data_IF_342503707356
#
_entry.id   IF_342503707356
#
_cell.length_a   1.000
_cell.length_b   1.000
_cell.length_c   1.000
_cell.angle_alpha   90.00
_cell.angle_beta   90.00
_cell.angle_gamma   90.00
#
_symmetry.space_group_name_H-M   'P 1'
#
loop_
_entity.id
_entity.type
_entity.pdbx_description
1 polymer ?
#
# COMPACT_ATOMS: atom_id res chain seq x y z
N UNK A 1 32.71 -50.09 -37.84
CA UNK A 1 32.29 -50.02 -36.60
C UNK A 1 31.93 -48.79 -36.54
N UNK A 2 30.91 -47.75 -36.97
CA UNK A 2 30.63 -46.48 -36.76
C UNK A 2 29.88 -46.00 -35.55
N UNK A 3 30.28 -45.48 -34.63
CA UNK A 3 29.59 -45.31 -33.54
C UNK A 3 28.92 -43.90 -33.71
N UNK A 4 27.42 -43.56 -33.72
CA UNK A 4 26.93 -42.16 -33.95
C UNK A 4 26.62 -41.71 -32.52
N UNK A 5 27.72 -40.62 -32.17
CA UNK A 5 26.89 -40.09 -31.10
C UNK A 5 25.52 -38.77 -31.37
N UNK A 6 24.55 -39.61 -30.93
CA UNK A 6 23.29 -38.64 -30.87
C UNK A 6 23.78 -37.29 -29.75
N UNK A 7 24.28 -36.40 -29.77
CA UNK A 7 24.15 -35.29 -28.97
C UNK A 7 22.54 -34.63 -29.06
N UNK A 8 21.91 -35.12 -28.35
CA UNK A 8 20.53 -34.36 -27.67
C UNK A 8 20.98 -33.18 -26.83
N UNK A 9 20.46 -32.05 -28.13
CA UNK A 9 20.66 -31.02 -27.53
C UNK A 9 19.22 -30.69 -26.76
N UNK A 10 19.17 -31.04 -24.99
CA UNK A 10 18.37 -29.93 -24.78
C UNK A 10 17.92 -28.83 -24.95
N UNK A 11 16.79 -28.31 -25.52
CA UNK A 11 16.27 -27.09 -25.47
C UNK A 11 16.54 -26.83 -24.04
N UNK A 12 16.85 -25.96 -23.07
CA UNK A 12 16.37 -25.52 -22.02
C UNK A 12 15.26 -24.47 -22.56
N UNK A 13 14.15 -24.95 -23.05
CA UNK A 13 13.73 -23.53 -22.57
C UNK A 13 13.90 -22.67 -20.74
N UNK A 14 14.50 -21.51 -21.40
CA UNK A 14 15.05 -20.84 -20.46
C UNK A 14 13.31 -19.98 -19.62
N UNK A 15 12.87 -20.98 -18.67
CA UNK A 15 11.71 -20.68 -17.70
C UNK A 15 12.00 -19.44 -17.44
N UNK A 16 12.16 -18.05 -18.02
CA UNK A 16 12.72 -16.75 -17.93
C UNK A 16 12.29 -16.81 -16.18
N UNK A 17 13.27 -16.56 -15.26
CA UNK A 17 12.91 -16.63 -13.63
C UNK A 17 12.40 -15.33 -13.52
N UNK A 18 11.14 -15.68 -12.86
CA UNK A 18 10.60 -14.50 -12.97
C UNK A 18 11.00 -12.96 -11.82
N UNK A 19 11.49 -12.53 -12.41
CA UNK A 19 12.75 -11.93 -12.31
C UNK A 19 12.54 -10.20 -11.67
N UNK A 20 13.45 -10.34 -10.38
CA UNK A 20 13.24 -9.40 -9.67
C UNK A 20 14.40 -8.55 -10.04
N UNK A 21 14.38 -7.64 -10.63
CA UNK A 21 15.07 -6.29 -11.31
C UNK A 21 15.07 -4.96 -10.54
N UNK A 22 16.50 -4.74 -9.97
CA UNK A 22 17.03 -3.83 -9.74
C UNK A 22 16.21 -3.27 -8.14
N UNK A 23 16.44 -4.34 -7.57
CA UNK A 23 15.32 -4.26 -6.01
C UNK A 23 13.99 -4.45 -5.90
N UNK A 24 13.49 -4.07 -7.17
CA UNK A 24 11.43 -3.95 -7.54
C UNK A 24 11.10 -5.67 -8.12
N UNK A 25 10.15 -5.67 -7.70
CA UNK A 25 9.45 -7.04 -8.42
C UNK A 25 8.55 -6.52 -9.23
N UNK A 26 9.31 -6.31 -10.97
CA UNK A 26 8.60 -6.53 -11.85
C UNK A 26 7.71 -7.30 -12.19
N UNK A 27 6.39 -7.16 -12.81
CA UNK A 27 4.93 -8.27 -13.25
C UNK A 27 4.85 -9.08 -12.03
N UNK A 28 3.57 -8.86 -11.58
CA UNK A 28 2.93 -9.59 -10.98
C UNK A 28 1.37 -9.40 -10.42
N UNK A 29 0.08 -10.19 -10.76
CA UNK A 29 -1.23 -9.88 -10.10
C UNK A 29 -0.43 -9.64 -8.76
N UNK A 30 0.44 -9.79 -8.09
CA UNK A 30 0.01 -9.63 -6.48
C UNK A 30 0.41 -7.87 -6.51
N UNK A 31 0.16 -7.23 -7.36
CA UNK A 31 0.41 -5.48 -7.25
C UNK A 31 -0.82 -5.21 -7.34
N UNK A 32 -1.79 -5.75 -7.91
CA UNK A 32 -3.30 -5.34 -8.12
C UNK A 32 -4.07 -5.81 -6.74
N UNK A 33 -3.91 -7.01 -6.38
CA UNK A 33 -4.43 -7.49 -4.73
C UNK A 33 -3.81 -6.76 -3.58
N UNK A 34 -2.70 -6.16 -3.65
CA UNK A 34 -2.02 -5.16 -2.90
C UNK A 34 -2.29 -3.53 -2.84
N UNK A 35 -2.93 -2.95 -4.14
CA UNK A 35 -3.04 -2.08 -4.42
C UNK A 35 -4.06 -1.23 -3.80
N UNK A 36 -4.81 -2.25 -3.15
CA UNK A 36 -6.24 -2.06 -2.50
C UNK A 36 -6.32 -1.65 -1.11
N UNK A 37 -5.39 -2.14 -0.08
CA UNK A 37 -5.30 -1.94 1.44
C UNK A 37 -4.44 -0.27 1.31
N UNK A 38 -5.21 0.02 2.49
CA UNK A 38 -4.82 1.00 2.88
C UNK A 38 -4.93 1.57 4.38
N UNK A 39 -4.52 1.90 5.61
CA UNK A 39 -4.59 2.47 6.44
C UNK A 39 -5.62 3.75 6.55
N UNK A 40 -6.32 3.76 7.83
CA UNK A 40 -7.24 4.78 8.03
C UNK A 40 -6.80 4.83 9.98
N UNK A 41 -6.81 6.31 10.01
CA UNK A 41 -6.98 6.91 11.58
C UNK A 41 -8.62 6.98 11.22
N UNK A 42 -8.91 7.92 12.73
CA UNK A 42 -9.93 8.34 13.12
C UNK A 42 -9.96 9.89 12.87
N UNK A 43 -11.06 10.11 12.51
CA UNK A 43 -11.29 12.21 12.25
C UNK A 43 -10.68 12.59 13.34
N UNK A 44 -10.90 12.31 14.06
CA UNK A 44 -10.57 12.83 15.68
C UNK A 44 -8.65 12.38 16.18
N UNK A 45 -7.35 11.85 15.14
CA UNK A 45 -6.33 11.25 15.06
C UNK A 45 -6.33 9.71 15.57
N UNK A 46 -5.12 9.58 16.23
CA UNK A 46 -4.41 8.03 16.06
C UNK A 46 -5.06 7.19 17.38
N UNK A 47 -5.25 6.02 16.89
CA UNK A 47 -5.91 5.18 18.06
C UNK A 47 -7.12 5.25 18.39
N UNK A 48 -7.98 5.49 17.55
CA UNK A 48 -9.60 5.61 18.64
C UNK A 48 -10.53 5.42 17.95
N UNK A 49 -10.29 4.04 16.84
CA UNK A 49 -11.34 3.66 16.95
C UNK A 49 -11.51 2.01 17.55
N UNK A 50 -12.63 1.64 17.80
CA UNK A 50 -13.16 0.32 18.15
C UNK A 50 -13.11 -0.71 17.06
N UNK A 51 -13.26 -1.99 17.04
CA UNK A 51 -13.09 -2.47 16.32
C UNK A 51 -14.31 -2.73 15.06
N UNK A 52 -15.90 -2.38 15.54
CA UNK A 52 -16.97 -1.16 15.10
C UNK A 52 -16.75 -0.47 14.28
N UNK A 53 -16.12 0.34 14.62
CA UNK A 53 -15.83 2.05 14.70
C UNK A 53 -15.12 1.79 13.16
N UNK A 54 -13.74 1.02 13.34
CA UNK A 54 -13.00 0.55 12.22
C UNK A 54 -13.90 -0.14 11.14
N UNK A 55 -14.33 -1.11 11.44
CA UNK A 55 -15.24 -1.74 10.21
C UNK A 55 -16.28 -0.84 9.48
N UNK A 56 -16.98 0.03 10.46
CA UNK A 56 -17.69 0.90 9.28
C UNK A 56 -17.17 2.02 8.73
N UNK A 57 -16.29 2.19 9.45
CA UNK A 57 -15.46 3.54 8.47
C UNK A 57 -14.57 3.06 7.11
N UNK A 58 -14.16 1.43 6.87
CA UNK A 58 -14.00 0.51 5.58
C UNK A 58 -15.28 0.69 4.84
N UNK A 59 -16.01 0.37 5.84
CA UNK A 59 -16.90 -0.49 4.61
C UNK A 59 -18.07 1.53 3.72
N UNK A 60 -17.81 2.36 4.66
CA UNK A 60 -18.17 3.42 4.25
C UNK A 60 -17.80 4.02 3.28
N UNK A 61 -16.46 3.88 2.98
CA UNK A 61 -15.52 4.17 1.63
C UNK A 61 -15.46 2.72 0.77
N UNK A 62 -15.99 1.80 0.60
CA UNK A 62 -16.89 1.53 -0.38
C UNK A 62 -16.08 -0.29 0.34
N UNK A 63 -14.81 -0.18 0.69
CA UNK A 63 -14.41 -1.65 0.84
C UNK A 63 -14.61 -2.61 2.94
N UNK A 64 -13.86 -3.26 2.87
CA UNK A 64 -13.89 -4.01 3.97
C UNK A 64 -12.55 -3.76 4.77
N UNK A 65 -12.53 -4.01 6.43
CA UNK A 65 -11.46 -4.41 6.93
C UNK A 65 -10.04 -5.39 6.30
N UNK A 66 -9.27 -5.18 6.12
CA UNK A 66 -7.85 -5.66 5.12
C UNK A 66 -8.25 -7.34 6.02
N UNK A 67 -7.71 -8.53 5.21
CA UNK A 67 -7.34 -9.56 6.04
C UNK A 67 -5.53 -9.52 5.91
N UNK A 68 -5.36 -10.57 6.60
CA UNK A 68 -3.82 -10.87 7.11
C UNK A 68 -3.25 -10.86 5.56
N UNK A 69 -3.48 -11.62 4.88
CA UNK A 69 -2.97 -12.32 3.58
C UNK A 69 -3.24 -10.83 2.47
N UNK A 70 -4.00 -9.91 2.69
CA UNK A 70 -4.01 -8.77 1.76
C UNK A 70 -3.22 -7.76 2.25
N UNK A 71 -3.27 -7.53 3.81
CA UNK A 71 -2.04 -6.53 4.26
C UNK A 71 -0.57 -7.16 3.91
N UNK A 72 -0.54 -8.59 3.80
CA UNK A 72 1.15 -9.12 4.08
C UNK A 72 1.12 -9.34 2.43
N UNK A 73 0.54 -8.96 1.89
CA UNK A 73 0.43 -8.79 0.54
C UNK A 73 1.29 -7.79 -0.10
N UNK A 74 0.37 -6.45 0.61
CA UNK A 74 0.40 -5.32 0.45
C UNK A 74 1.87 -4.61 0.94
N UNK A 75 2.43 -5.44 1.92
CA UNK A 75 3.80 -5.20 2.82
C UNK A 75 5.19 -5.39 1.59
N UNK A 76 4.52 -6.92 1.36
CA UNK A 76 5.46 -7.25 0.33
C UNK A 76 5.61 -6.50 -1.27
N UNK A 77 4.97 -5.66 -1.50
CA UNK A 77 5.22 -4.85 -2.39
C UNK A 77 5.66 -3.38 -1.90
N UNK A 78 5.67 -2.57 -0.45
CA UNK A 78 6.29 -1.78 0.11
C UNK A 78 5.65 -0.88 0.90
N UNK A 79 3.98 -1.44 1.28
CA UNK A 79 3.00 -0.70 2.06
C UNK A 79 3.91 -0.85 3.82
N UNK A 80 4.21 0.56 3.97
CA UNK A 80 5.37 0.17 5.45
C UNK A 80 4.15 1.30 6.14
N UNK A 81 3.62 1.30 7.24
CA UNK A 81 2.84 1.80 8.24
C UNK A 81 3.31 1.34 9.84
N UNK A 82 4.08 2.24 10.67
CA UNK A 82 4.19 2.57 11.99
C UNK A 82 3.35 2.34 12.74
N UNK A 83 2.01 1.97 12.74
CA UNK A 83 0.51 2.28 13.57
C UNK A 83 -0.10 0.97 13.63
N UNK A 84 -0.04 0.23 14.39
CA UNK A 84 -1.31 -0.67 14.70
C UNK A 84 -2.91 -0.44 14.54
N UNK A 85 -3.30 -1.38 13.74
CA UNK A 85 -4.86 -1.29 13.26
C UNK A 85 -5.37 -2.23 13.18
N UNK A 86 -6.75 -2.42 13.21
CA UNK A 86 -7.76 -3.48 13.25
C UNK A 86 -7.27 -4.29 12.33
N UNK A 87 -7.84 -5.81 11.95
CA UNK A 87 -7.97 -6.39 10.50
C UNK A 87 -9.30 -7.01 10.63
N UNK A 88 -9.51 -7.58 9.73
CA UNK A 88 -10.64 -8.49 9.23
C UNK A 88 -10.68 -9.65 10.70
N UNK A 89 -11.78 -10.18 11.28
CA UNK A 89 -11.99 -10.66 12.05
C UNK A 89 -11.55 -10.24 13.74
N UNK A 90 -10.96 -9.38 13.96
CA UNK A 90 -10.85 -8.59 14.91
C UNK A 90 -9.38 -8.78 15.52
N UNK A 91 -7.96 -9.28 14.16
CA UNK A 91 -6.86 -9.08 14.63
C UNK A 91 -6.19 -7.53 14.91
N UNK A 92 -5.41 -7.48 15.15
CA UNK A 92 -4.70 -6.30 15.01
C UNK A 92 -3.20 -6.44 15.02
N UNK A 93 -2.65 -5.58 14.18
CA UNK A 93 -0.92 -5.69 13.75
C UNK A 93 -0.79 -4.01 12.65
N UNK A 94 0.31 -4.66 12.49
CA UNK A 94 1.27 -3.30 11.24
C UNK A 94 1.89 -4.10 10.63
N UNK A 95 2.04 -3.32 9.28
CA UNK A 95 3.42 -4.27 8.20
C UNK A 95 4.65 -3.42 7.73
N UNK A 96 5.62 -3.92 8.16
CA UNK A 96 6.97 -3.38 8.30
C UNK A 96 7.68 -4.06 7.14
N UNK A 97 7.82 -3.21 6.50
CA UNK A 97 8.49 -3.80 4.87
C UNK A 97 10.19 -3.51 5.10
N UNK A 98 10.70 -2.69 6.04
CA UNK A 98 11.81 -2.27 6.71
C UNK A 98 12.04 -2.41 8.03
N UNK A 99 13.26 -2.92 8.56
CA UNK A 99 13.39 -3.05 9.85
C UNK A 99 14.33 -1.78 10.60
N UNK A 100 13.21 -0.91 11.70
CA UNK A 100 13.99 0.18 11.93
C UNK A 100 13.89 0.05 13.74
N UNK A 101 14.67 0.80 14.18
CA UNK A 101 14.96 1.03 15.66
C UNK A 101 13.10 1.34 16.41
N UNK A 102 12.70 2.49 15.57
CA UNK A 102 11.48 3.42 16.31
C UNK A 102 10.08 2.34 15.63
N UNK A 103 10.30 1.47 14.59
CA UNK A 103 9.04 0.56 14.03
C UNK A 103 9.59 -1.09 13.40
N UNK A 104 8.84 -1.60 14.80
CA UNK A 104 9.04 -2.86 13.96
C UNK A 104 10.23 -3.61 15.34
N UNK A 105 10.93 -2.71 15.87
CA UNK A 105 11.66 -3.31 17.03
C UNK A 105 12.90 -4.14 16.06
N UNK A 106 13.71 -3.40 15.17
CA UNK A 106 14.65 -4.60 13.90
C UNK A 106 13.97 -5.70 13.25
N UNK A 107 12.63 -5.82 13.26
CA UNK A 107 12.01 -6.96 12.54
C UNK A 107 11.36 -6.20 11.18
N UNK A 108 11.38 -7.31 10.09
CA UNK A 108 10.19 -7.48 8.98
C UNK A 108 9.27 -8.37 9.36
N UNK A 109 8.11 -7.28 8.34
CA UNK A 109 6.77 -8.93 8.45
C UNK A 109 5.34 -7.84 8.74
N UNK A 110 4.15 -8.57 9.33
CA UNK A 110 3.29 -7.66 9.79
C UNK A 110 3.71 -8.27 11.79
N UNK A 111 3.76 -7.46 11.93
CA UNK A 111 3.89 -7.04 14.04
C UNK A 111 2.17 -7.76 14.59
N UNK A 112 2.36 -8.53 14.81
CA UNK A 112 1.07 -9.51 14.66
C UNK A 112 0.86 -9.44 16.12
N UNK A 113 -0.35 -8.79 16.77
CA UNK A 113 -0.72 -8.83 18.12
C UNK A 113 -2.12 -9.92 18.40
N UNK A 114 -2.03 -10.65 17.08
CA UNK A 114 -3.57 -11.28 17.22
C UNK A 114 -4.84 -11.28 17.25
N UNK A 115 -5.93 -11.79 17.35
CA UNK A 115 -7.05 -11.42 17.38
C UNK A 115 -7.33 -11.29 18.94
N UNK A 116 -7.74 -10.03 18.73
CA UNK A 116 -8.22 -9.48 20.38
C UNK A 116 -9.12 -9.77 20.98
N UNK A 117 -9.33 -10.29 22.25
CA UNK A 117 -10.29 -10.50 23.04
C UNK A 117 -11.70 -9.25 23.38
N UNK A 118 -11.21 -8.06 23.37
CA UNK A 118 -11.76 -6.95 23.45
C UNK A 118 -11.54 -6.10 22.67
N UNK A 119 -12.76 -6.29 21.90
CA UNK A 119 -13.07 -5.13 20.64
C UNK A 119 -13.27 -3.87 20.95
N UNK A 120 -13.33 -3.65 22.34
CA UNK A 120 -13.58 -1.68 22.35
C UNK A 120 -12.16 -1.14 22.98
N UNK A 121 -10.84 -2.17 22.58
CA UNK A 121 -9.54 -1.42 22.67
C UNK A 121 -9.86 -0.55 20.75
N UNK A 122 -8.85 0.56 21.10
CA UNK A 122 -8.78 1.85 20.97
C UNK A 122 -7.52 1.30 19.36
N UNK A 123 -7.25 1.44 18.21
CA UNK A 123 -6.13 1.11 17.57
C UNK A 123 -7.11 1.95 15.97
N UNK A 124 -6.09 1.85 15.24
CA UNK A 124 -6.33 2.56 13.79
C UNK A 124 -6.69 0.91 12.83
N UNK A 125 -7.24 1.66 11.32
CA UNK A 125 -7.85 0.63 11.03
C UNK A 125 -6.94 0.50 9.48
N UNK A 126 -6.81 -1.10 9.08
CA UNK A 126 -6.45 -1.42 7.60
C UNK A 126 -7.88 -1.80 7.19
N UNK A 127 -7.74 -1.50 5.76
CA UNK A 127 -9.11 -1.19 4.81
C UNK A 127 -8.89 -1.75 3.62
N UNK A 128 -9.46 -2.51 2.72
CA UNK A 128 -8.96 -3.00 1.69
C UNK A 128 -10.42 -2.97 0.63
N UNK A 129 -10.08 -1.83 -0.17
CA UNK A 129 -11.16 -1.74 -1.51
C UNK A 129 -10.30 -2.65 -2.72
N UNK A 130 -11.54 -3.65 -2.82
CA UNK A 130 -10.63 -4.35 -4.48
C UNK A 130 -11.10 -3.51 -5.57
N UNK A 131 -11.79 -2.22 -5.97
CA UNK A 131 -11.99 -0.87 -7.05
C UNK A 131 -10.65 0.11 -6.48
N UNK A 132 -10.04 0.09 -5.78
CA UNK A 132 -9.12 0.83 -4.96
C UNK A 132 -7.73 0.68 -5.92
N UNK A 133 -7.68 -0.39 -7.07
CA UNK A 133 -7.07 -0.70 -8.15
C UNK A 133 -7.35 0.56 -9.12
N UNK A 134 -8.75 1.33 -9.43
CA UNK A 134 -8.50 2.27 -10.30
C UNK A 134 -8.01 3.92 -10.18
N UNK A 135 -7.67 3.81 -8.46
CA UNK A 135 -6.51 5.13 -8.10
C UNK A 135 -5.83 4.26 -6.87
N UNK A 136 -4.37 4.52 -7.48
CA UNK A 136 -3.19 4.20 -6.33
C UNK A 136 -2.01 3.58 -7.28
N UNK A 137 -1.01 3.00 -6.55
CA UNK A 137 -0.47 1.61 -6.96
C UNK A 137 1.15 1.80 -6.78
N UNK A 138 1.81 1.68 -7.51
CA UNK A 138 2.92 1.42 -7.38
C UNK A 138 3.80 2.01 -8.66
N UNK A 139 4.32 3.11 -8.55
CA UNK A 139 5.08 3.66 -9.26
C UNK A 139 6.39 3.67 -9.74
N UNK A 140 7.23 2.98 -10.59
CA UNK A 140 8.91 2.69 -10.35
C UNK A 140 9.49 2.96 -12.05
N UNK A 141 8.76 3.61 -12.29
CA UNK A 141 9.20 4.07 -13.97
C UNK A 141 10.31 5.57 -13.52
N UNK A 142 11.49 5.90 -14.51
CA UNK A 142 11.83 7.51 -14.26
C UNK A 142 10.97 8.41 -14.26
N UNK A 143 9.83 8.32 -15.02
CA UNK A 143 9.28 9.36 -15.39
C UNK A 143 7.53 8.89 -15.50
N UNK A 144 6.34 9.01 -14.73
CA UNK A 144 5.07 8.94 -15.08
C UNK A 144 4.23 9.68 -14.71
N UNK A 145 3.01 9.79 -15.31
CA UNK A 145 1.91 10.66 -15.53
C UNK A 145 0.80 9.60 -14.99
N UNK A 146 -0.17 10.04 -13.63
CA UNK A 146 -1.20 9.70 -13.29
C UNK A 146 -2.49 10.60 -13.11
N UNK A 147 -3.49 10.25 -12.89
CA UNK A 147 -4.27 11.26 -12.35
C UNK A 147 -5.31 10.79 -11.88
N UNK A 148 -6.16 10.96 -11.07
CA UNK A 148 -7.47 10.95 -10.40
C UNK A 148 -8.03 9.98 -11.53
N UNK A 149 -8.96 8.82 -10.83
CA UNK A 149 -10.41 8.53 -11.96
C UNK A 149 -11.60 9.36 -11.81
N UNK A 150 -12.48 9.28 -13.22
CA UNK A 150 -12.88 11.00 -13.33
C UNK A 150 -12.32 11.33 -14.21
N UNK A 151 -10.83 11.96 -13.94
CA UNK A 151 -10.43 12.92 -15.22
C UNK A 151 -10.69 13.14 -16.53
N UNK A 152 -10.79 13.76 -17.68
CA UNK A 152 -10.94 15.08 -17.20
C UNK A 152 -12.43 15.97 -16.74
N UNK A 153 -13.26 14.57 -16.12
CA UNK A 153 -14.04 15.42 -15.20
C UNK A 153 -13.99 15.16 -13.49
N UNK A 154 -15.05 15.73 -12.82
CA UNK A 154 -14.81 15.41 -11.56
C UNK A 154 -14.46 14.37 -10.42
N UNK A 155 -13.76 14.12 -9.63
CA UNK A 155 -13.38 12.82 -8.97
C UNK A 155 -14.78 12.49 -7.91
N UNK A 156 -14.78 11.08 -7.90
CA UNK A 156 -15.52 10.68 -7.00
C UNK A 156 -15.77 11.26 -5.52
N UNK A 157 -17.12 11.31 -4.98
CA UNK A 157 -16.82 11.09 -3.74
C UNK A 157 -16.55 10.31 -2.66
N UNK A 158 -15.63 10.69 -1.82
CA UNK A 158 -14.84 9.77 -1.07
C UNK A 158 -14.17 8.71 -1.74
N UNK A 159 -13.47 9.32 -2.58
CA UNK A 159 -12.45 8.11 -3.36
C UNK A 159 -11.04 8.54 -2.95
N UNK A 160 -10.39 7.39 -2.56
CA UNK A 160 -9.26 7.56 -1.52
C UNK A 160 -7.85 6.72 -2.52
N UNK A 161 -7.11 7.23 -2.68
CA UNK A 161 -5.99 7.01 -3.92
C UNK A 161 -4.59 6.96 -2.87
N UNK A 162 -4.16 5.99 -3.24
CA UNK A 162 -2.40 5.50 -2.36
C UNK A 162 -1.13 5.29 -3.73
N UNK A 163 -0.95 6.62 -3.69
CA UNK A 163 0.31 6.45 -5.14
C UNK A 163 1.74 6.02 -3.96
N UNK A 164 2.51 4.96 -4.25
CA UNK A 164 3.89 5.09 -3.74
C UNK A 164 4.68 4.94 -4.80
N UNK A 165 5.49 6.45 -5.33
CA UNK A 165 6.71 6.44 -6.45
C UNK A 165 7.54 5.67 -5.56
N UNK A 166 8.79 5.14 -5.98
CA UNK A 166 9.48 4.19 -5.86
C UNK A 166 10.90 4.62 -6.91
N UNK A 167 11.68 5.04 -6.62
CA UNK A 167 13.26 5.29 -7.25
C UNK A 167 14.40 4.62 -6.31
N UNK A 168 15.67 4.10 -7.93
CA UNK A 168 17.12 3.41 -7.39
C UNK A 168 17.51 4.86 -6.27
N UNK A 169 18.31 3.86 -5.23
CA UNK A 169 19.14 4.43 -4.45
C UNK A 169 20.22 5.71 -5.03
N UNK A 170 20.26 6.69 -4.47
CA UNK A 170 21.09 8.10 -5.22
C UNK A 170 20.27 9.12 -6.44
N UNK A 171 18.89 8.50 -6.31
CA UNK A 171 17.97 9.17 -7.35
C UNK A 171 17.01 10.26 -6.42
N UNK A 172 16.26 11.32 -7.06
CA UNK A 172 15.51 12.18 -6.14
C UNK A 172 13.77 12.24 -7.28
N UNK A 173 12.60 11.96 -6.22
CA UNK A 173 11.38 12.51 -6.84
C UNK A 173 11.42 13.71 -7.30
N UNK A 174 10.97 14.16 -8.11
CA UNK A 174 10.52 15.60 -8.52
C UNK A 174 9.25 15.68 -9.11
N UNK A 175 8.11 15.80 -8.22
CA UNK A 175 6.38 15.68 -8.62
C UNK A 175 6.43 17.47 -8.67
N UNK A 176 5.31 17.27 -10.24
CA UNK A 176 5.02 18.35 -10.56
C UNK A 176 3.07 18.13 -10.51
N UNK A 177 2.72 18.93 -10.09
CA UNK A 177 1.14 19.08 -10.55
C UNK A 177 0.79 20.38 -11.80
N UNK A 178 0.09 19.15 -12.87
CA UNK A 178 0.12 19.80 -13.73
C UNK A 178 -1.15 20.68 -13.91
N UNK A 179 -2.63 19.93 -13.37
CA UNK A 179 -3.75 20.38 -13.24
C UNK A 179 -3.77 19.84 -11.63
N UNK A 180 -4.48 20.63 -10.32
CA UNK A 180 -5.09 20.47 -9.11
C UNK A 180 -6.46 20.75 -8.56
N UNK A 181 -7.51 20.08 -8.39
CA UNK A 181 -8.63 20.03 -8.28
C UNK A 181 -9.42 19.58 -6.74
N UNK A 182 -9.71 19.98 -5.57
CA UNK A 182 -10.06 19.75 -4.81
C UNK A 182 -11.37 20.51 -3.70
N UNK A 183 -11.96 20.16 -3.17
CA UNK A 183 -13.42 20.63 -2.08
C UNK A 183 -12.66 22.13 -1.90
N UNK A 184 -13.28 23.11 -2.05
CA UNK A 184 -12.95 24.41 -1.16
C UNK A 184 -13.70 24.52 0.68
N UNK A 185 -12.33 23.81 1.19
CA UNK A 185 -12.76 23.60 2.71
C UNK A 185 -11.74 24.48 3.82
N UNK A 186 -12.13 25.44 4.32
CA UNK A 186 -11.54 26.38 5.34
C UNK A 186 -10.27 25.56 6.22
N UNK A 187 -10.25 24.24 5.97
CA UNK A 187 -9.37 23.82 6.28
C UNK A 187 -8.69 22.22 6.09
N UNK A 188 -8.85 22.40 4.49
CA UNK A 188 -8.52 20.37 3.67
C UNK A 188 -9.23 19.68 4.24
N UNK A 189 -9.91 19.72 5.31
CA UNK A 189 -10.48 18.75 5.92
C UNK A 189 -11.39 17.57 4.97
N UNK A 190 -12.23 18.15 4.30
CA UNK A 190 -12.75 17.35 2.92
C UNK A 190 -11.82 16.88 2.40
N UNK A 191 -11.20 17.38 1.32
CA UNK A 191 -10.29 16.74 0.25
C UNK A 191 -9.09 17.51 0.75
N UNK A 192 -8.27 16.52 0.55
CA UNK A 192 -6.47 16.95 0.65
C UNK A 192 -6.04 15.98 -0.09
N UNK A 193 -4.47 16.05 -0.53
CA UNK A 193 -3.59 15.57 -0.83
C UNK A 193 -2.15 15.51 -0.21
N UNK A 194 -1.92 14.09 0.74
CA UNK A 194 -0.64 14.27 1.55
C UNK A 194 0.56 13.63 0.68
N UNK A 195 1.69 14.03 0.77
CA UNK A 195 3.00 13.50 0.52
C UNK A 195 3.97 13.61 1.56
N UNK A 196 4.49 12.05 1.31
CA UNK A 196 5.68 11.28 2.47
C UNK A 196 6.52 10.60 1.48
N UNK A 197 7.61 11.86 2.25
CA UNK A 197 9.30 11.28 1.73
C UNK A 197 9.72 10.79 2.73
N UNK A 198 9.20 9.18 3.05
CA UNK A 198 9.88 7.97 3.85
C UNK A 198 8.83 6.76 3.47
N UNK A 199 8.94 5.47 4.20
CA UNK A 199 7.96 4.49 4.28
C UNK A 199 7.48 4.78 5.41
N UNK A 200 7.92 5.55 6.51
CA UNK A 200 6.82 6.23 7.81
C UNK A 200 5.74 7.16 7.69
N UNK A 201 4.74 6.99 8.08
CA UNK A 201 4.14 8.18 7.96
C UNK A 201 4.39 9.20 9.21
N UNK A 202 5.01 9.02 10.01
CA UNK A 202 4.88 9.98 10.80
C UNK A 202 6.59 10.64 11.34
N UNK A 203 7.13 10.02 10.28
CA UNK A 203 8.85 11.17 9.95
C UNK A 203 8.59 11.75 8.83
N UNK A 204 8.32 11.33 7.72
CA UNK A 204 8.04 11.65 6.05
C UNK A 204 7.08 12.45 5.61
N UNK A 205 6.80 13.13 6.58
CA UNK A 205 5.13 13.85 6.19
C UNK A 205 6.27 15.73 5.49
N UNK A 206 5.99 15.96 4.52
CA UNK A 206 6.12 16.92 3.20
C UNK A 206 5.90 18.12 3.02
N UNK A 207 4.15 17.60 3.13
CA UNK A 207 3.00 18.44 3.29
C UNK A 207 1.64 17.98 2.78
N UNK A 208 0.33 19.15 2.94
CA UNK A 208 -0.59 18.94 2.26
C UNK A 208 -0.86 19.94 1.94
#
# INVERSE_FOLDING_TARGET
>A
MIALFFFSALLWDEAGAWGFRDGVLHNSIWLERAAGVYHREARSGKYRLTYAEAKAVCEYEGGHLATYQQLEAARKIGFHVCAAGWMAKGRVGYPIVKAGANCGFGKTGIVDYGIRLNRSERWDAYCYNPNGKECGGVFTDSKHIFKSPGYPNEYENKQICYWHIRVRYGQRIHLQFLEFDVEEDTSCLADYLEIYDSYDDINGFVGR
#
